data_IF_504735066956
#
_entry.id   IF_504735066956
#
_cell.length_a   1.000
_cell.length_b   1.000
_cell.length_c   1.000
_cell.angle_alpha   90.00
_cell.angle_beta   90.00
_cell.angle_gamma   90.00
#
_symmetry.space_group_name_H-M   'P 1'
#
loop_
_entity.id
_entity.type
_entity.pdbx_description
1 polymer ?
#
# COMPACT_ATOMS: atom_id res chain seq x y z
N UNK A 1 32.58 13.26 63.57
CA UNK A 1 32.63 14.12 64.80
C UNK A 1 32.27 15.62 64.22
N UNK A 2 31.57 16.18 64.56
CA UNK A 2 31.21 17.70 64.19
C UNK A 2 30.94 18.03 62.86
N UNK A 3 29.71 17.96 62.24
CA UNK A 3 28.47 18.93 62.62
C UNK A 3 28.77 20.62 62.79
N UNK A 4 28.40 21.69 61.60
CA UNK A 4 27.56 22.67 61.90
C UNK A 4 28.65 23.77 60.88
N UNK A 5 27.13 24.25 59.96
CA UNK A 5 26.33 25.08 60.12
C UNK A 5 25.87 26.29 59.35
N UNK A 6 25.13 26.86 58.82
CA UNK A 6 24.42 28.13 58.51
C UNK A 6 24.88 28.70 57.10
N UNK A 7 24.44 29.16 55.74
CA UNK A 7 23.53 29.44 55.35
C UNK A 7 23.58 30.25 55.00
N UNK A 8 22.98 30.90 53.86
CA UNK A 8 21.91 32.17 53.21
C UNK A 8 22.91 33.45 52.16
N UNK A 9 22.63 33.20 51.06
CA UNK A 9 21.78 34.70 50.28
C UNK A 9 23.13 35.86 50.12
N UNK A 10 22.62 36.39 48.99
CA UNK A 10 22.21 36.73 47.98
C UNK A 10 23.11 37.82 47.19
N UNK A 11 22.83 37.56 45.90
CA UNK A 11 22.55 38.80 44.41
C UNK A 11 24.00 39.40 44.54
N UNK A 12 23.76 39.65 42.85
CA UNK A 12 24.09 40.99 41.92
C UNK A 12 25.75 40.85 41.01
N UNK A 13 25.48 39.63 39.97
CA UNK A 13 25.30 40.62 38.63
C UNK A 13 26.93 41.28 38.46
N UNK A 14 27.48 40.89 37.57
CA UNK A 14 27.14 41.06 36.15
C UNK A 14 28.18 40.87 35.13
N UNK A 15 28.05 40.47 34.06
CA UNK A 15 29.00 40.32 32.73
C UNK A 15 29.75 39.14 31.90
N UNK A 16 29.37 38.19 31.42
CA UNK A 16 29.40 37.07 30.53
C UNK A 16 28.27 36.78 29.40
N UNK A 17 28.11 38.15 29.23
CA UNK A 17 27.14 37.35 27.56
C UNK A 17 28.19 37.53 26.39
N UNK A 18 28.30 36.01 25.94
CA UNK A 18 28.89 35.62 24.45
C UNK A 18 29.11 34.32 24.71
N UNK A 19 28.66 33.71 23.89
CA UNK A 19 28.57 32.31 22.95
C UNK A 19 27.98 31.56 23.43
N UNK A 20 26.81 31.71 23.61
CA UNK A 20 25.21 30.81 23.31
C UNK A 20 25.01 31.20 22.08
N UNK A 21 25.40 30.34 21.17
CA UNK A 21 25.27 30.08 19.44
C UNK A 21 23.66 29.45 19.80
N UNK A 22 22.70 29.53 19.56
CA UNK A 22 21.32 28.61 19.49
C UNK A 22 22.22 28.18 17.66
N UNK A 23 22.46 26.66 18.21
CA UNK A 23 21.91 25.86 17.00
C UNK A 23 20.86 25.68 16.19
N UNK A 24 21.25 25.82 15.38
CA UNK A 24 19.62 26.24 14.78
C UNK A 24 19.47 24.57 15.18
N UNK A 25 17.99 24.26 15.47
CA UNK A 25 17.39 23.01 15.18
C UNK A 25 16.68 23.43 14.59
N UNK A 26 17.49 22.60 13.05
CA UNK A 26 16.69 22.39 12.08
C UNK A 26 15.65 21.69 12.75
N UNK A 27 14.42 21.94 12.76
CA UNK A 27 13.27 21.27 12.84
C UNK A 27 13.31 20.30 11.40
N UNK A 28 13.52 19.08 11.73
CA UNK A 28 13.14 18.53 10.74
C UNK A 28 11.84 18.34 10.42
N UNK A 29 11.19 18.89 9.73
CA UNK A 29 9.76 19.17 9.66
C UNK A 29 9.43 17.66 9.20
N UNK A 30 8.98 16.50 10.43
CA UNK A 30 8.51 15.33 10.34
C UNK A 30 6.92 15.81 8.83
N UNK A 31 7.35 15.83 7.63
CA UNK A 31 6.11 16.13 6.70
C UNK A 31 6.19 14.63 6.20
N UNK A 32 6.10 13.49 6.74
CA UNK A 32 6.51 11.77 6.57
C UNK A 32 4.82 11.09 6.45
N UNK A 33 4.12 12.02 6.74
CA UNK A 33 2.45 11.14 7.16
C UNK A 33 1.51 11.16 5.52
N UNK A 34 1.84 11.61 4.71
CA UNK A 34 1.12 11.63 3.32
C UNK A 34 1.82 12.63 1.96
N UNK A 35 2.77 11.79 2.03
CA UNK A 35 4.27 12.69 1.17
C UNK A 35 3.81 11.02 -0.13
N UNK A 36 2.96 11.49 -1.19
CA UNK A 36 3.26 10.22 -2.01
C UNK A 36 4.62 9.62 -3.24
N UNK A 37 5.24 8.95 -2.87
CA UNK A 37 6.41 8.71 -3.47
C UNK A 37 5.78 8.23 -4.88
N UNK A 38 6.68 8.81 -6.36
CA UNK A 38 6.32 8.80 -7.34
C UNK A 38 7.68 8.54 -7.63
N UNK A 39 8.07 7.01 -8.98
CA UNK A 39 9.22 7.15 -9.94
C UNK A 39 8.94 7.59 -11.32
N UNK A 40 9.40 7.68 -11.79
CA UNK A 40 9.14 8.48 -13.15
C UNK A 40 10.40 7.72 -14.37
N UNK A 41 9.99 6.82 -15.10
CA UNK A 41 10.95 5.90 -15.63
C UNK A 41 11.24 6.19 -16.83
N UNK A 42 12.30 6.11 -17.78
CA UNK A 42 13.30 6.64 -18.70
C UNK A 42 11.74 6.38 -20.00
N UNK A 43 10.94 7.30 -20.07
CA UNK A 43 10.12 7.37 -21.42
C UNK A 43 10.75 6.77 -22.86
N UNK A 44 10.16 5.83 -23.32
CA UNK A 44 10.49 5.67 -24.61
C UNK A 44 9.85 6.68 -25.81
N UNK A 45 10.49 6.63 -26.91
CA UNK A 45 9.94 7.46 -28.12
C UNK A 45 10.33 6.93 -29.48
N UNK A 46 9.34 6.79 -30.08
CA UNK A 46 9.41 5.82 -31.36
C UNK A 46 9.83 6.92 -32.22
N UNK A 47 10.66 6.54 -33.05
CA UNK A 47 11.22 6.71 -34.46
C UNK A 47 10.41 8.23 -35.28
N UNK A 48 10.81 9.31 -35.32
CA UNK A 48 9.75 10.18 -36.37
C UNK A 48 9.17 11.01 -34.70
N UNK A 49 9.33 10.82 -33.88
CA UNK A 49 8.30 11.87 -33.03
C UNK A 49 9.21 12.77 -32.73
N UNK A 50 8.68 14.20 -32.69
CA UNK A 50 8.89 15.69 -32.66
C UNK A 50 10.00 15.84 -31.40
N UNK A 51 9.71 14.89 -30.19
CA UNK A 51 10.38 15.85 -29.15
C UNK A 51 11.41 14.24 -28.93
N UNK A 52 12.53 14.81 -27.99
CA UNK A 52 13.28 13.52 -27.12
C UNK A 52 12.93 13.01 -26.51
N UNK A 53 12.91 11.69 -26.27
CA UNK A 53 12.85 10.73 -25.19
C UNK A 53 13.36 10.97 -23.56
N UNK A 54 13.99 11.67 -23.96
CA UNK A 54 14.84 12.66 -22.89
C UNK A 54 14.21 13.66 -22.09
N UNK A 55 13.88 14.64 -23.20
CA UNK A 55 13.31 15.92 -22.98
C UNK A 55 11.49 15.72 -22.98
N UNK A 56 11.27 14.82 -23.35
CA UNK A 56 9.57 14.22 -22.72
C UNK A 56 9.59 13.82 -21.22
N UNK A 57 10.74 12.67 -20.72
CA UNK A 57 10.53 12.32 -19.24
C UNK A 57 11.48 13.44 -18.36
N UNK A 58 11.80 14.31 -18.83
CA UNK A 58 12.45 15.46 -17.77
C UNK A 58 10.70 16.63 -17.82
N UNK A 59 9.89 16.81 -18.67
CA UNK A 59 9.02 17.27 -19.23
C UNK A 59 8.20 16.78 -17.82
N UNK A 60 7.60 15.89 -18.69
CA UNK A 60 6.56 14.43 -17.04
C UNK A 60 7.32 14.83 -15.50
N UNK A 61 8.30 14.81 -15.33
CA UNK A 61 8.70 14.90 -14.47
C UNK A 61 8.55 16.45 -13.63
N UNK A 62 8.57 16.86 -14.38
CA UNK A 62 8.84 18.91 -14.07
C UNK A 62 7.03 19.00 -13.90
N UNK A 63 6.25 18.41 -14.36
CA UNK A 63 4.98 18.76 -14.53
C UNK A 63 4.27 17.99 -12.88
N UNK A 64 4.77 17.23 -12.86
CA UNK A 64 5.11 15.95 -11.29
C UNK A 64 5.56 16.88 -10.16
N UNK A 65 6.57 17.39 -10.76
CA UNK A 65 6.92 18.10 -9.07
C UNK A 65 5.98 18.97 -9.05
N UNK A 66 5.53 19.76 -10.08
CA UNK A 66 4.47 20.96 -9.63
C UNK A 66 3.43 20.51 -8.76
N UNK A 67 2.88 19.22 -8.63
CA UNK A 67 1.85 18.51 -7.86
C UNK A 67 2.34 18.61 -6.26
N UNK A 68 1.65 19.64 -5.73
CA UNK A 68 1.82 19.60 -4.31
C UNK A 68 1.83 18.19 -3.79
N UNK A 69 2.52 17.74 -2.64
CA UNK A 69 2.40 16.10 -1.42
C UNK A 69 2.86 15.13 -2.82
N UNK A 70 3.35 15.76 -3.85
CA UNK A 70 4.71 14.43 -4.62
C UNK A 70 5.92 14.46 -3.52
N UNK A 71 6.55 13.26 -3.73
CA UNK A 71 8.10 13.17 -3.63
C UNK A 71 8.26 12.65 -4.88
N UNK A 72 8.86 13.08 -5.50
CA UNK A 72 9.82 12.21 -7.08
C UNK A 72 11.04 11.71 -6.46
N UNK A 73 11.17 10.49 -6.85
CA UNK A 73 12.76 9.28 -6.67
C UNK A 73 13.68 9.96 -7.32
N UNK A 74 14.78 10.40 -7.26
CA UNK A 74 16.07 10.54 -7.74
C UNK A 74 15.98 9.42 -8.83
N UNK A 75 16.76 10.18 -9.85
CA UNK A 75 17.26 9.60 -11.09
C UNK A 75 18.29 8.04 -11.07
N UNK A 76 19.08 8.61 -9.62
CA UNK A 76 20.16 8.11 -9.42
C UNK A 76 20.02 6.76 -8.55
N UNK A 77 18.69 6.78 -8.11
CA UNK A 77 18.32 5.72 -7.33
C UNK A 77 17.60 4.69 -7.79
N UNK A 78 17.27 5.39 -9.00
CA UNK A 78 16.54 4.25 -10.16
C UNK A 78 17.62 3.12 -10.75
N UNK A 79 18.64 4.35 -11.37
CA UNK A 79 19.81 3.93 -12.06
C UNK A 79 20.50 2.30 -11.15
N UNK A 80 20.81 2.78 -10.26
CA UNK A 80 21.48 1.66 -9.02
C UNK A 80 20.28 1.02 -8.65
N UNK A 81 18.97 0.77 -8.58
CA UNK A 81 18.13 -0.43 -8.58
C UNK A 81 18.38 -1.11 -9.55
N UNK A 82 18.86 -0.41 -10.95
CA UNK A 82 18.60 -1.02 -12.01
C UNK A 82 19.65 -2.06 -12.17
N UNK A 83 21.39 -1.24 -11.63
CA UNK A 83 21.73 -2.11 -12.08
C UNK A 83 22.22 -3.03 -10.73
N UNK A 84 22.02 -2.68 -9.74
CA UNK A 84 21.63 -4.23 -8.86
C UNK A 84 21.05 -5.34 -8.93
N UNK A 85 19.79 -5.45 -9.65
CA UNK A 85 18.64 -6.24 -9.88
C UNK A 85 19.01 -6.56 -11.34
N UNK A 86 19.84 -5.92 -12.29
CA UNK A 86 19.98 -6.19 -13.66
C UNK A 86 18.62 -6.11 -14.78
N UNK A 87 18.10 -5.00 -14.15
CA UNK A 87 16.89 -4.91 -15.09
C UNK A 87 17.31 -3.47 -16.17
N UNK A 88 16.83 -3.92 -17.05
CA UNK A 88 17.01 -2.61 -18.40
C UNK A 88 16.05 -1.52 -18.01
N UNK A 89 16.59 -0.14 -18.17
CA UNK A 89 15.60 0.60 -17.95
C UNK A 89 14.52 1.01 -19.40
N UNK A 90 15.26 0.13 -20.61
CA UNK A 90 14.44 0.05 -21.70
C UNK A 90 13.51 -0.78 -21.68
N UNK A 91 12.79 -0.75 -22.33
CA UNK A 91 11.56 -1.62 -22.10
C UNK A 91 10.83 -1.47 -20.60
N UNK A 92 10.85 -0.51 -20.12
CA UNK A 92 10.02 -0.58 -19.26
C UNK A 92 8.46 -0.19 -19.18
N UNK A 93 8.23 -0.20 -20.26
CA UNK A 93 6.72 0.28 -21.04
C UNK A 93 5.88 -1.17 -20.38
N UNK A 94 6.24 -2.20 -20.67
CA UNK A 94 5.64 -3.34 -20.36
C UNK A 94 5.48 -3.45 -18.85
N UNK A 95 4.19 -3.05 -18.26
CA UNK A 95 4.15 -2.42 -16.43
C UNK A 95 4.95 -3.58 -15.26
N UNK A 96 5.15 -4.48 -15.77
CA UNK A 96 5.80 -6.05 -15.40
C UNK A 96 6.92 -5.63 -14.11
N UNK A 97 7.80 -5.06 -15.47
CA UNK A 97 8.97 -4.79 -14.87
C UNK A 97 9.60 -3.45 -14.26
N UNK A 98 8.57 -2.48 -14.30
CA UNK A 98 8.70 -1.36 -13.87
C UNK A 98 7.82 -1.54 -12.24
N UNK A 99 7.19 -2.09 -11.89
CA UNK A 99 6.16 -2.56 -10.73
C UNK A 99 7.90 -3.28 -9.29
N UNK A 100 8.58 -3.93 -10.63
CA UNK A 100 9.94 -4.41 -9.76
C UNK A 100 10.56 -3.57 -9.17
N UNK A 101 11.11 -2.69 -10.14
CA UNK A 101 11.88 -1.53 -9.71
C UNK A 101 11.36 -0.82 -9.00
N UNK A 102 9.77 -0.28 -8.82
CA UNK A 102 9.53 0.40 -8.28
C UNK A 102 9.79 -0.17 -6.72
N UNK A 103 9.52 -1.04 -6.32
CA UNK A 103 9.88 -1.97 -5.33
C UNK A 103 11.11 -1.48 -4.62
N UNK A 104 11.74 -1.81 -4.76
CA UNK A 104 12.79 -1.74 -4.50
C UNK A 104 13.22 -0.41 -4.39
N UNK A 105 12.77 0.68 -5.05
CA UNK A 105 13.10 2.73 -5.08
C UNK A 105 11.94 2.67 -4.08
N UNK A 106 11.64 1.88 -3.16
CA UNK A 106 9.96 2.40 -2.28
C UNK A 106 9.37 3.33 -3.16
N UNK A 107 8.57 3.78 -3.99
CA UNK A 107 7.73 3.98 -4.69
C UNK A 107 6.43 3.64 -4.81
N UNK A 108 5.30 4.23 -4.64
CA UNK A 108 3.92 4.00 -4.15
C UNK A 108 3.36 4.04 -5.86
N UNK A 109 3.76 4.72 -6.72
CA UNK A 109 3.56 4.64 -7.96
C UNK A 109 4.85 4.75 -8.44
N UNK A 110 4.44 4.73 -9.94
CA UNK A 110 5.48 4.07 -10.85
C UNK A 110 4.74 4.63 -12.44
N UNK A 111 5.19 5.92 -13.18
CA UNK A 111 5.03 6.29 -14.15
C UNK A 111 6.17 6.03 -15.28
N UNK A 112 5.17 5.52 -16.36
CA UNK A 112 5.97 4.85 -17.31
C UNK A 112 5.28 5.08 -18.67
N UNK A 113 5.77 5.59 -20.00
CA UNK A 113 4.87 5.44 -21.16
C UNK A 113 5.89 5.54 -22.48
N UNK A 114 4.97 6.23 -23.69
CA UNK A 114 5.94 6.02 -25.02
C UNK A 114 5.23 7.33 -25.46
N UNK A 115 5.86 7.89 -26.00
CA UNK A 115 5.85 8.53 -26.89
C UNK A 115 5.74 7.68 -28.64
N UNK A 116 4.70 8.36 -29.47
CA UNK A 116 4.51 7.40 -31.07
C UNK A 116 4.32 8.65 -32.06
N UNK A 117 4.42 8.49 -32.94
CA UNK A 117 3.79 9.75 -34.03
C UNK A 117 2.97 8.44 -34.43
N UNK A 118 1.87 9.03 -35.11
CA UNK A 118 0.94 8.12 -36.21
C UNK A 118 0.89 9.31 -37.40
N UNK A 119 1.11 8.92 -38.30
CA UNK A 119 1.02 9.92 -39.61
C UNK A 119 1.36 10.99 -39.16
N UNK A 120 0.56 12.31 -39.21
CA UNK A 120 0.83 13.29 -38.80
C UNK A 120 1.04 13.79 -37.00
N UNK A 121 0.33 13.35 -36.75
CA UNK A 121 -0.14 13.34 -35.08
C UNK A 121 0.75 12.72 -34.11
N UNK A 122 1.50 13.38 -33.34
CA UNK A 122 2.12 12.86 -32.28
C UNK A 122 1.54 12.40 -31.16
N UNK A 123 1.48 11.68 -30.57
CA UNK A 123 0.62 10.66 -29.71
C UNK A 123 1.76 10.12 -28.28
N UNK A 124 1.39 10.44 -27.19
CA UNK A 124 1.61 10.00 -25.42
C UNK A 124 1.08 9.21 -24.82
N UNK A 125 1.65 8.33 -24.62
CA UNK A 125 0.82 7.04 -23.89
C UNK A 125 1.54 7.11 -22.61
N UNK A 126 0.80 7.56 -21.31
CA UNK A 126 1.13 7.53 -19.88
C UNK A 126 0.81 6.45 -19.28
N UNK A 127 1.51 5.62 -18.66
CA UNK A 127 0.71 4.62 -17.14
C UNK A 127 1.21 5.02 -16.27
N UNK A 128 0.46 5.48 -15.28
CA UNK A 128 0.23 5.28 -13.64
C UNK A 128 0.23 3.97 -13.12
N UNK A 129 1.23 3.19 -12.70
CA UNK A 129 0.84 1.98 -11.90
C UNK A 129 1.08 2.08 -10.26
N UNK A 130 0.02 1.51 -9.52
CA UNK A 130 0.22 1.65 -8.31
C UNK A 130 1.50 0.10 -8.03
N UNK A 131 2.54 -0.10 -7.21
CA UNK A 131 3.04 -0.63 -6.95
C UNK A 131 2.64 -1.73 -6.19
N UNK A 132 1.87 -1.55 -5.10
CA UNK A 132 1.48 -2.54 -4.23
C UNK A 132 0.01 -2.92 -4.82
N UNK A 133 -0.71 -2.24 -4.99
CA UNK A 133 -2.02 -3.10 -5.62
C UNK A 133 -1.92 -4.03 -7.34
N UNK A 134 -0.79 -3.23 -8.02
CA UNK A 134 -0.61 -3.88 -9.25
C UNK A 134 -2.40 -2.81 -9.94
N UNK A 135 -2.99 -1.95 -9.25
CA UNK A 135 -3.63 -1.45 -10.08
C UNK A 135 -3.17 -0.51 -11.35
N UNK A 136 -3.84 -0.81 -11.68
CA UNK A 136 -2.87 -0.38 -13.76
C UNK A 136 -3.96 1.09 -14.00
N UNK A 137 -3.80 1.94 -13.55
CA UNK A 137 -4.41 3.54 -13.80
C UNK A 137 -3.85 4.02 -14.99
N UNK A 138 -4.12 3.30 -16.81
CA UNK A 138 -3.94 4.52 -17.93
C UNK A 138 -4.39 5.60 -17.65
N UNK A 139 -3.29 6.31 -17.72
CA UNK A 139 -3.46 8.08 -18.20
C UNK A 139 -3.10 7.83 -19.15
N UNK A 140 -3.77 7.68 -20.53
CA UNK A 140 -4.01 7.82 -21.66
C UNK A 140 -3.86 9.47 -21.97
N UNK A 141 -2.75 10.06 -21.79
CA UNK A 141 -2.64 12.02 -22.14
C UNK A 141 -2.43 11.41 -23.96
N UNK A 142 -3.81 11.13 -24.75
CA UNK A 142 -3.84 11.50 -25.83
C UNK A 142 -4.05 12.55 -26.65
N UNK A 143 -2.90 13.26 -26.64
CA UNK A 143 -2.52 14.81 -27.31
C UNK A 143 -2.58 14.55 -28.96
N UNK A 144 -3.53 14.73 -29.97
CA UNK A 144 -3.48 14.75 -31.14
C UNK A 144 -3.54 16.29 -31.62
N UNK A 145 -2.56 16.71 -32.22
CA UNK A 145 -2.49 18.13 -32.84
C UNK A 145 -1.80 18.73 -33.92
N UNK A 146 -2.17 19.12 -34.82
CA UNK A 146 -1.35 19.44 -35.97
C UNK A 146 -0.45 21.08 -35.14
N UNK A 147 -0.59 21.50 -33.99
CA UNK A 147 -0.25 22.75 -33.46
C UNK A 147 0.76 22.52 -32.67
N UNK A 148 1.92 21.94 -32.96
CA UNK A 148 3.18 22.02 -32.22
C UNK A 148 3.23 21.25 -30.56
N UNK A 149 4.91 21.04 -30.40
CA UNK A 149 5.40 20.44 -29.05
C UNK A 149 4.52 21.18 -27.92
N UNK A 150 4.08 22.15 -27.83
CA UNK A 150 3.55 23.37 -26.76
C UNK A 150 2.20 22.67 -26.46
N UNK A 151 1.27 22.64 -27.08
CA UNK A 151 -0.30 22.35 -27.21
C UNK A 151 -0.08 20.27 -26.48
N UNK A 152 1.04 20.10 -26.58
CA UNK A 152 0.70 18.59 -26.65
C UNK A 152 1.39 18.15 -24.76
N UNK A 153 2.16 19.60 -25.03
CA UNK A 153 2.13 19.33 -23.23
C UNK A 153 1.28 19.77 -22.08
N UNK A 154 0.52 21.20 -22.47
CA UNK A 154 -0.76 21.37 -21.95
C UNK A 154 -1.28 20.65 -21.50
N UNK A 155 -1.84 19.52 -22.47
CA UNK A 155 -2.82 18.62 -22.30
C UNK A 155 -2.27 17.15 -21.70
N UNK A 156 -1.08 17.32 -21.37
CA UNK A 156 -0.19 16.30 -20.95
C UNK A 156 -0.10 16.60 -19.23
N UNK A 157 -0.33 17.59 -19.30
CA UNK A 157 -0.63 18.26 -17.72
C UNK A 157 -1.55 18.58 -17.17
N UNK A 158 -2.40 18.56 -17.84
CA UNK A 158 -3.78 18.19 -17.35
C UNK A 158 -4.80 16.97 -17.49
N UNK A 159 -4.43 16.22 -17.97
CA UNK A 159 -4.05 14.66 -17.52
C UNK A 159 -3.87 13.84 -16.47
N UNK A 160 -2.28 14.63 -16.63
CA UNK A 160 -1.65 13.85 -15.52
C UNK A 160 -2.04 14.66 -13.89
N UNK A 161 -2.80 16.11 -14.37
CA UNK A 161 -3.08 16.45 -12.87
C UNK A 161 -4.24 15.76 -12.14
N UNK A 162 -4.90 15.71 -13.45
CA UNK A 162 -6.06 14.89 -13.19
C UNK A 162 -6.36 13.56 -12.61
N UNK A 163 -5.45 12.81 -13.50
CA UNK A 163 -5.21 11.16 -12.93
C UNK A 163 -4.32 10.89 -11.46
N UNK A 164 -3.05 11.74 -11.48
CA UNK A 164 -2.85 11.82 -10.25
C UNK A 164 -4.08 12.27 -9.28
N UNK A 165 -4.58 12.81 -8.93
CA UNK A 165 -5.93 13.61 -8.14
C UNK A 165 -7.16 12.26 -7.67
N UNK A 166 -7.25 11.31 -8.78
CA UNK A 166 -8.14 10.36 -8.87
C UNK A 166 -7.42 9.29 -8.25
N UNK A 167 -6.11 9.24 -8.25
CA UNK A 167 -5.10 8.34 -7.41
C UNK A 167 -4.93 8.68 -5.96
N UNK A 168 -4.78 10.12 -5.73
CA UNK A 168 -5.04 10.62 -4.66
C UNK A 168 -6.15 10.15 -3.07
N UNK A 169 -7.72 10.24 -4.04
CA UNK A 169 -8.14 9.99 -3.94
C UNK A 169 -9.15 8.50 -3.73
N UNK A 170 -8.41 7.14 -4.34
CA UNK A 170 -8.00 6.37 -4.14
C UNK A 170 -7.23 5.53 -2.69
N UNK A 171 -5.75 6.52 -2.47
CA UNK A 171 -4.95 6.24 -1.35
C UNK A 171 -5.58 6.91 -0.01
N UNK A 172 -6.16 7.94 -0.05
CA UNK A 172 -6.68 8.97 1.18
C UNK A 172 -7.88 8.05 1.34
N UNK A 173 -8.59 7.54 0.58
CA UNK A 173 -9.73 6.76 1.28
C UNK A 173 -9.36 5.30 1.82
N UNK A 174 -8.58 4.74 1.48
CA UNK A 174 -8.39 3.50 1.39
C UNK A 174 -7.50 4.10 3.50
N UNK A 175 -7.10 4.98 3.61
CA UNK A 175 -6.43 5.35 5.16
C UNK A 175 -7.66 5.96 5.90
N UNK A 176 -8.54 6.93 4.69
CA UNK A 176 -9.36 6.99 5.55
C UNK A 176 -10.65 6.44 6.60
N UNK A 177 -10.75 5.35 5.34
CA UNK A 177 -11.77 4.32 6.17
C UNK A 177 -11.23 3.48 6.97
N UNK A 178 -9.72 3.22 6.93
CA UNK A 178 -9.13 2.62 7.97
C UNK A 178 -9.36 3.31 9.25
N UNK A 179 -9.37 4.69 9.40
CA UNK A 179 -9.46 5.78 10.45
C UNK A 179 -10.98 5.32 10.96
N UNK A 180 -11.68 5.22 9.52
CA UNK A 180 -12.92 5.05 10.43
C UNK A 180 -13.33 4.44 10.85
N UNK A 181 -13.17 2.98 10.33
CA UNK A 181 -12.84 1.69 11.23
C UNK A 181 -12.57 1.57 12.62
N UNK A 182 -11.10 1.90 13.02
CA UNK A 182 -10.73 2.12 14.01
C UNK A 182 -11.57 3.03 14.87
N UNK A 183 -12.18 3.95 14.47
CA UNK A 183 -13.43 4.78 15.26
C UNK A 183 -14.48 3.76 16.07
N UNK A 184 -14.58 2.78 14.72
CA UNK A 184 -16.18 2.03 15.62
C UNK A 184 -15.46 1.04 16.15
N UNK A 185 -14.36 0.16 16.13
CA UNK A 185 -14.10 -0.95 16.79
C UNK A 185 -13.40 -0.52 17.90
N UNK A 186 -13.83 0.61 18.72
CA UNK A 186 -13.20 0.78 19.46
C UNK A 186 -13.78 0.16 20.74
N UNK A 187 -15.14 -0.28 21.12
CA UNK A 187 -15.79 -0.66 21.75
C UNK A 187 -15.07 -2.58 22.05
N UNK A 188 -14.47 -3.08 21.03
CA UNK A 188 -13.78 -4.23 20.66
C UNK A 188 -12.10 -3.98 21.00
N UNK A 189 -11.73 -2.48 21.66
CA UNK A 189 -10.75 -2.63 21.77
C UNK A 189 -10.04 -3.67 23.26
N UNK A 190 -9.11 -3.92 23.23
CA UNK A 190 -8.53 -4.96 24.12
C UNK A 190 -8.66 -6.47 24.01
N UNK A 191 -9.72 -6.87 22.93
CA UNK A 191 -10.22 -8.30 23.18
C UNK A 191 -9.46 -9.09 22.53
N UNK A 192 -9.25 -10.30 22.19
CA UNK A 192 -8.56 -11.60 22.26
C UNK A 192 -9.42 -11.67 20.94
N UNK A 193 -8.79 -11.79 19.70
CA UNK A 193 -9.01 -12.62 18.66
C UNK A 193 -8.19 -13.91 18.50
N UNK A 194 -8.81 -14.96 18.16
CA UNK A 194 -7.91 -15.96 17.56
C UNK A 194 -8.36 -16.61 16.22
N UNK A 195 -7.67 -16.17 15.30
CA UNK A 195 -7.60 -16.75 13.72
C UNK A 195 -7.48 -17.62 13.15
N UNK A 196 -7.93 -18.34 12.21
CA UNK A 196 -7.85 -19.70 11.75
C UNK A 196 -8.75 -19.54 10.40
N UNK A 197 -7.70 -19.39 9.56
CA UNK A 197 -8.24 -18.90 7.83
C UNK A 197 -7.85 -19.56 7.15
N UNK A 198 -8.04 -20.57 6.74
CA UNK A 198 -7.96 -21.77 6.08
C UNK A 198 -7.69 -21.51 4.04
N UNK A 199 -6.53 -21.60 3.24
CA UNK A 199 -6.72 -20.74 2.04
C UNK A 199 -6.52 -22.06 0.95
N UNK A 200 -7.26 -22.06 -0.01
CA UNK A 200 -6.79 -22.84 -1.21
C UNK A 200 -7.39 -21.92 -2.74
N UNK A 201 -5.85 -22.56 -3.18
CA UNK A 201 -5.90 -21.86 -5.09
C UNK A 201 -6.24 -23.29 -6.04
N UNK A 202 -7.20 -22.74 -6.66
CA UNK A 202 -7.76 -23.95 -7.71
C UNK A 202 -6.19 -24.69 -8.47
N UNK A 203 -6.31 -26.21 -8.43
CA UNK A 203 -5.12 -26.78 -9.46
C UNK A 203 -3.99 -26.79 -8.39
N UNK A 204 -3.71 -26.58 -7.48
CA UNK A 204 -2.20 -26.36 -6.53
C UNK A 204 -2.34 -25.88 -5.01
N UNK A 205 -1.83 -26.24 -4.07
CA UNK A 205 -1.81 -26.17 -3.00
C UNK A 205 -0.82 -24.47 -3.01
N UNK A 206 -1.10 -23.59 -2.40
CA UNK A 206 -0.10 -22.19 -2.06
C UNK A 206 0.36 -22.75 -0.35
N UNK A 207 1.81 -22.38 -0.28
CA UNK A 207 2.74 -22.79 0.96
C UNK A 207 2.33 -21.94 2.10
N UNK A 208 1.69 -20.69 2.13
CA UNK A 208 1.63 -20.01 3.08
C UNK A 208 -0.07 -18.98 2.92
N UNK A 209 -0.59 -19.18 3.82
CA UNK A 209 -1.90 -18.31 3.91
C UNK A 209 -2.05 -16.55 3.79
N UNK A 210 -1.96 -16.11 2.88
CA UNK A 210 -1.56 -15.02 2.48
C UNK A 210 -3.14 -14.19 3.21
N UNK A 211 -4.33 -14.13 3.20
CA UNK A 211 -5.46 -13.91 3.11
C UNK A 211 -5.20 -13.82 5.07
N UNK A 212 -5.09 -14.68 5.62
CA UNK A 212 -4.68 -14.62 6.87
C UNK A 212 -3.73 -13.82 7.42
N UNK A 213 -2.55 -13.65 6.85
CA UNK A 213 -1.72 -12.58 7.57
C UNK A 213 -2.22 -11.42 7.42
N UNK A 214 -2.95 -11.34 6.04
CA UNK A 214 -3.52 -10.29 5.69
C UNK A 214 -4.63 -9.54 6.72
N UNK A 215 -5.07 -10.20 7.27
CA UNK A 215 -6.34 -10.03 8.06
C UNK A 215 -5.94 -10.01 9.45
N UNK A 216 -5.11 -10.62 9.92
CA UNK A 216 -3.95 -10.73 11.15
C UNK A 216 -2.85 -9.22 11.27
N UNK A 217 -2.91 -8.68 10.30
CA UNK A 217 -2.05 -7.86 10.04
C UNK A 217 -2.97 -6.80 10.55
N UNK A 218 -4.52 -6.74 9.98
CA UNK A 218 -5.46 -5.42 9.86
C UNK A 218 -5.86 -5.24 11.11
N UNK A 219 -6.27 -6.62 11.79
CA UNK A 219 -6.54 -6.41 13.19
C UNK A 219 -5.80 -5.71 14.02
N UNK A 220 -4.47 -5.97 13.66
CA UNK A 220 -3.49 -5.37 14.95
C UNK A 220 -3.32 -4.41 14.33
N UNK A 221 -3.36 -3.39 12.96
CA UNK A 221 -3.68 -1.87 12.69
C UNK A 221 -4.67 -1.26 13.44
N UNK A 222 -5.36 -2.10 14.32
CA UNK A 222 -7.00 -1.44 14.88
C UNK A 222 -6.45 -1.51 16.27
N UNK A 223 -5.58 -1.75 16.51
CA UNK A 223 -5.06 -2.04 17.93
C UNK A 223 -6.13 -3.40 18.68
N UNK A 224 -6.10 -4.54 17.71
CA UNK A 224 -6.78 -5.66 18.07
C UNK A 224 -5.74 -6.44 18.76
N UNK A 225 -5.46 -7.38 19.88
CA UNK A 225 -4.97 -8.39 19.92
C UNK A 225 -5.36 -10.02 19.29
N UNK A 226 -4.28 -10.55 18.44
CA UNK A 226 -5.25 -11.70 17.56
C UNK A 226 -3.49 -12.64 18.17
N UNK A 227 -4.31 -13.83 17.97
CA UNK A 227 -3.76 -14.97 18.35
C UNK A 227 -3.62 -16.09 16.85
N UNK A 228 -2.69 -16.40 16.35
CA UNK A 228 -2.71 -17.24 15.05
C UNK A 228 -2.33 -19.16 15.75
N UNK A 229 -3.04 -20.10 15.95
CA UNK A 229 -2.99 -20.96 15.98
C UNK A 229 -1.75 -21.52 15.36
N UNK A 230 -0.33 -22.13 15.95
CA UNK A 230 0.59 -22.56 15.49
C UNK A 230 0.52 -24.59 16.07
N UNK A 231 0.12 -25.15 15.29
CA UNK A 231 0.22 -26.59 15.34
C UNK A 231 -0.57 -27.07 15.94
N UNK A 232 -2.02 -26.72 16.32
CA UNK A 232 -3.02 -26.40 17.00
C UNK A 232 -3.37 -28.47 17.40
N UNK A 233 -3.14 -29.01 18.74
CA UNK A 233 -4.05 -30.26 19.20
C UNK A 233 -5.51 -30.35 18.69
N UNK A 234 -5.51 -31.95 18.26
CA UNK A 234 -6.87 -32.43 17.77
C UNK A 234 -7.84 -31.66 18.74
N UNK A 235 -9.12 -31.38 18.14
CA UNK A 235 -10.11 -31.09 19.25
C UNK A 235 -10.00 -29.78 19.69
N UNK A 236 -8.73 -28.94 19.51
CA UNK A 236 -8.63 -27.41 20.18
C UNK A 236 -9.79 -26.23 20.26
N UNK A 237 -10.67 -26.83 18.79
CA UNK A 237 -11.73 -25.62 18.39
C UNK A 237 -12.94 -25.86 19.22
N UNK A 238 -13.21 -26.96 20.02
CA UNK A 238 -14.17 -27.70 20.18
C UNK A 238 -14.07 -27.13 22.04
N UNK A 239 -12.57 -27.24 22.50
CA UNK A 239 -12.23 -26.82 23.88
C UNK A 239 -11.96 -24.96 23.83
N UNK A 240 -11.92 -25.05 22.78
CA UNK A 240 -12.17 -23.00 22.77
C UNK A 240 -13.61 -22.83 22.57
N UNK A 241 -14.17 -23.14 22.05
CA UNK A 241 -15.84 -23.04 22.32
C UNK A 241 -16.10 -23.14 23.37
N UNK A 242 -16.17 -24.18 24.39
CA UNK A 242 -16.57 -24.80 25.71
C UNK A 242 -15.80 -23.85 26.61
N UNK A 243 -14.48 -23.98 26.46
CA UNK A 243 -13.70 -22.96 27.51
C UNK A 243 -13.69 -21.72 27.63
N UNK A 244 -14.03 -21.03 26.32
CA UNK A 244 -13.09 -19.68 25.91
C UNK A 244 -11.49 -19.51 26.18
N UNK A 245 -10.82 -20.62 26.16
CA UNK A 245 -9.40 -20.81 25.78
C UNK A 245 -8.53 -21.53 25.38
N UNK A 246 -7.35 -20.59 24.75
CA UNK A 246 -6.87 -21.95 23.84
C UNK A 246 -5.16 -21.43 24.50
N UNK A 247 -4.94 -22.49 25.38
CA UNK A 247 -3.74 -22.93 26.25
C UNK A 247 -3.92 -22.36 27.65
N UNK A 248 -2.99 -21.43 27.87
CA UNK A 248 -3.80 -20.61 29.19
C UNK A 248 -3.69 -19.44 29.09
N UNK A 249 -3.99 -18.90 27.26
CA UNK A 249 -4.70 -17.42 27.08
C UNK A 249 -6.40 -17.22 26.53
N UNK A 250 -6.73 -16.32 27.51
CA UNK A 250 -8.20 -15.84 27.43
C UNK A 250 -8.38 -15.57 26.03
N UNK A 251 -9.40 -16.41 25.39
CA UNK A 251 -10.17 -15.73 24.20
C UNK A 251 -11.56 -15.19 23.79
N UNK A 252 -11.56 -13.99 23.24
CA UNK A 252 -13.07 -13.35 23.47
C UNK A 252 -13.93 -14.12 21.89
N UNK A 253 -13.28 -13.66 20.97
CA UNK A 253 -13.65 -14.34 19.46
C UNK A 253 -12.64 -14.86 18.67
N UNK A 254 -13.40 -15.95 17.98
CA UNK A 254 -12.94 -16.93 17.25
C UNK A 254 -13.24 -16.64 15.69
N UNK A 255 -12.23 -15.85 15.39
CA UNK A 255 -12.10 -15.69 13.62
C UNK A 255 -11.94 -16.93 12.66
N UNK A 256 -13.30 -17.50 12.01
CA UNK A 256 -12.54 -18.88 11.30
C UNK A 256 -13.34 -18.38 9.72
N UNK A 257 -12.44 -18.87 9.27
CA UNK A 257 -12.54 -18.69 7.68
C UNK A 257 -12.22 -19.98 6.29
N UNK A 258 -12.92 -19.19 5.51
CA UNK A 258 -12.29 -20.16 4.21
C UNK A 258 -11.93 -19.05 2.83
N UNK A 259 -10.44 -19.22 2.40
CA UNK A 259 -10.35 -18.61 1.36
C UNK A 259 -10.12 -19.10 0.02
N UNK A 260 -11.02 -19.04 -1.18
CA UNK A 260 -10.25 -19.82 -2.52
C UNK A 260 -10.22 -18.76 -3.13
N UNK A 261 -9.21 -19.18 -4.16
CA UNK A 261 -8.33 -18.25 -5.32
C UNK A 261 -8.33 -19.04 -6.59
N UNK A 262 -8.42 -18.49 -7.46
CA UNK A 262 -8.43 -19.36 -8.99
C UNK A 262 -8.06 -17.82 -10.22
N UNK A 263 -7.40 -18.86 -10.77
CA UNK A 263 -7.10 -18.21 -12.35
C UNK A 263 -7.98 -17.21 -13.05
N UNK A 264 -8.32 -16.10 -13.47
CA UNK A 264 -9.41 -15.20 -13.84
C UNK A 264 -8.72 -15.64 -15.81
N UNK A 265 -7.86 -14.97 -15.54
CA UNK A 265 -7.21 -14.60 -17.24
C UNK A 265 -5.89 -14.41 -17.31
N UNK A 266 -5.14 -14.30 -18.60
CA UNK A 266 -4.05 -13.88 -19.01
C UNK A 266 -4.36 -12.57 -19.61
N UNK A 267 -3.65 -11.16 -19.55
CA UNK A 267 -3.83 -9.92 -20.81
C UNK A 267 -2.36 -9.52 -20.64
N UNK A 268 -1.90 -9.72 -22.31
CA UNK A 268 -0.94 -8.93 -22.25
C UNK A 268 0.85 -9.63 -21.58
N UNK A 269 0.19 -10.64 -21.18
CA UNK A 269 1.62 -11.49 -20.20
C UNK A 269 0.95 -10.80 -19.05
N UNK A 270 0.21 -10.79 -18.17
CA UNK A 270 -0.13 -9.82 -16.61
C UNK A 270 -1.43 -11.41 -16.63
N UNK A 271 -1.17 -12.08 -15.45
CA UNK A 271 -1.89 -12.98 -15.11
C UNK A 271 -2.58 -12.85 -14.09
N UNK A 272 -4.32 -12.47 -14.20
CA UNK A 272 -5.41 -11.85 -13.19
C UNK A 272 -5.62 -13.04 -12.80
N UNK A 273 -5.46 -13.23 -11.20
CA UNK A 273 -6.32 -14.27 -10.31
C UNK A 273 -7.68 -13.61 -9.50
N UNK A 274 -8.83 -14.21 -9.20
CA UNK A 274 -9.87 -13.83 -8.32
C UNK A 274 -9.79 -14.71 -7.25
N UNK A 275 -10.35 -13.76 -6.04
CA UNK A 275 -10.13 -14.92 -5.29
C UNK A 275 -11.39 -14.68 -3.98
N UNK A 276 -11.92 -15.01 -3.66
CA UNK A 276 -13.40 -15.08 -2.67
C UNK A 276 -12.68 -15.29 -1.24
N UNK A 277 -13.11 -14.83 -0.12
CA UNK A 277 -12.80 -15.16 1.54
C UNK A 277 -14.12 -15.05 1.84
N UNK A 278 -13.91 -16.28 2.90
CA UNK A 278 -15.57 -15.88 4.08
C UNK A 278 -15.00 -16.07 5.30
N UNK A 279 -14.99 -14.83 6.10
CA UNK A 279 -15.10 -15.33 7.65
C UNK A 279 -16.09 -14.92 8.23
N UNK A 280 -16.44 -15.68 9.39
CA UNK A 280 -17.11 -15.87 10.58
C UNK A 280 -16.55 -15.45 11.92
N UNK A 281 -17.34 -14.87 12.35
CA UNK A 281 -16.71 -14.69 13.88
C UNK A 281 -17.64 -14.68 14.90
N UNK A 282 -16.81 -15.65 15.54
CA UNK A 282 -17.96 -16.52 16.80
C UNK A 282 -17.47 -16.34 18.37
N UNK A 283 -18.47 -15.56 18.80
CA UNK A 283 -18.30 -15.07 20.53
C UNK A 283 -18.08 -16.08 21.36
N UNK A 284 -16.21 -16.24 22.15
CA UNK A 284 -16.70 -17.21 23.27
C UNK A 284 -16.53 -17.07 24.51
N UNK A 285 -17.00 -17.79 25.39
CA UNK A 285 -17.19 -18.69 24.79
C UNK A 285 -18.89 -18.76 25.28
N UNK A 286 -19.39 -20.37 24.52
CA UNK A 286 -21.16 -20.43 24.34
C UNK A 286 -21.82 -19.71 22.59
N UNK A 287 -20.58 -19.54 22.00
CA UNK A 287 -20.99 -19.15 20.83
C UNK A 287 -22.01 -17.79 20.39
N UNK A 288 -21.84 -17.15 21.41
CA UNK A 288 -22.58 -15.98 21.78
C UNK A 288 -22.94 -14.96 20.84
N UNK A 289 -22.12 -15.06 19.46
CA UNK A 289 -22.15 -14.21 18.13
C UNK A 289 -21.72 -14.95 17.63
N UNK A 290 -22.18 -14.95 16.18
CA UNK A 290 -22.38 -15.28 14.89
C UNK A 290 -22.65 -14.84 13.66
N UNK A 291 -21.60 -13.83 13.46
CA UNK A 291 -21.32 -13.23 12.13
C UNK A 291 -20.67 -13.39 11.14
N UNK A 292 -21.42 -13.21 9.79
CA UNK A 292 -20.61 -14.01 8.42
C UNK A 292 -20.18 -12.94 7.83
N UNK A 293 -19.53 -12.56 7.42
CA UNK A 293 -19.52 -12.03 5.88
C UNK A 293 -18.38 -12.22 4.63
N UNK A 294 -18.22 -12.02 3.54
CA UNK A 294 -17.55 -12.32 2.59
C UNK A 294 -17.06 -11.40 2.18
N UNK A 295 -15.96 -11.13 1.50
CA UNK A 295 -14.97 -10.27 0.58
C UNK A 295 -14.67 -11.46 -0.91
N UNK A 296 -14.38 -9.78 -2.14
CA UNK A 296 -14.29 -10.36 -2.89
C UNK A 296 -13.50 -9.23 -3.52
N UNK A 297 -12.27 -10.11 -4.40
CA UNK A 297 -11.00 -9.18 -4.82
C UNK A 297 -10.45 -9.82 -6.04
N UNK A 298 -9.64 -9.15 -6.77
CA UNK A 298 -9.03 -9.64 -8.07
C UNK A 298 -7.41 -9.12 -7.63
N UNK A 299 -6.78 -10.07 -7.85
CA UNK A 299 -5.11 -9.53 -7.90
C UNK A 299 -4.55 -10.06 -9.27
N UNK A 300 -3.58 -9.02 -9.69
CA UNK A 300 -2.85 -9.32 -11.26
C UNK A 300 -1.23 -9.27 -10.71
N UNK A 301 -0.36 -10.09 -11.49
CA UNK A 301 0.89 -10.02 -11.25
C UNK A 301 1.24 -11.08 -12.63
N UNK A 302 2.44 -10.77 -12.87
CA UNK A 302 3.16 -12.04 -13.51
C UNK A 302 3.09 -13.33 -13.72
N UNK A 303 3.31 -13.32 -12.47
CA UNK A 303 3.28 -15.02 -11.49
C UNK A 303 1.79 -15.07 -11.17
N UNK A 304 1.32 -16.48 -11.52
CA UNK A 304 -0.09 -16.86 -11.07
C UNK A 304 -0.21 -16.80 -9.51
N UNK A 305 0.41 -17.42 -8.88
CA UNK A 305 1.18 -17.57 -7.40
C UNK A 305 1.10 -16.40 -6.47
N UNK A 306 1.37 -15.67 -7.34
CA UNK A 306 1.63 -13.72 -7.03
C UNK A 306 0.45 -13.27 -6.98
N UNK A 307 -0.30 -13.31 -8.00
CA UNK A 307 -1.92 -12.68 -8.34
C UNK A 307 -2.98 -13.16 -7.49
N UNK A 308 -2.56 -14.55 -6.92
CA UNK A 308 -3.84 -15.28 -6.47
C UNK A 308 -3.69 -15.20 -4.70
N UNK A 309 -2.42 -14.93 -4.65
CA UNK A 309 -2.12 -14.65 -2.99
C UNK A 309 -2.29 -12.62 -2.76
N UNK A 310 -1.84 -11.78 -3.81
CA UNK A 310 -2.67 -10.43 -3.37
C UNK A 310 -4.17 -10.42 -3.52
N UNK A 311 -4.81 -11.43 -4.70
CA UNK A 311 -6.40 -11.42 -4.96
C UNK A 311 -6.88 -11.65 -3.09
N UNK A 312 -6.08 -13.13 -2.65
CA UNK A 312 -6.04 -13.40 -1.26
C UNK A 312 -6.38 -12.36 0.20
N UNK A 313 -5.20 -11.30 -0.38
CA UNK A 313 -4.53 -10.36 0.84
C UNK A 313 -6.42 -9.18 0.77
N UNK A 314 -6.35 -8.66 -0.74
CA UNK A 314 -7.24 -8.04 -0.54
C UNK A 314 -9.00 -8.09 -0.57
N UNK A 315 -9.04 -9.75 -0.89
CA UNK A 315 -10.72 -10.23 -0.43
C UNK A 315 -10.33 -10.67 0.99
N UNK A 316 -9.48 -10.72 1.85
CA UNK A 316 -9.20 -10.89 3.08
C UNK A 316 -9.42 -9.37 3.83
N UNK A 317 -9.05 -8.53 3.76
CA UNK A 317 -8.85 -7.14 4.47
C UNK A 317 -10.62 -6.72 4.21
N UNK A 318 -10.88 -6.62 2.88
CA UNK A 318 -12.79 -6.55 2.76
C UNK A 318 -13.58 -7.23 3.71
N UNK A 319 -13.13 -8.88 3.34
CA UNK A 319 -14.08 -9.01 4.71
C UNK A 319 -13.67 -9.17 6.47
N UNK A 320 -12.69 -8.61 6.24
CA UNK A 320 -12.44 -8.35 7.90
C UNK A 320 -12.88 -7.57 8.25
N UNK A 321 -13.00 -6.23 7.39
CA UNK A 321 -13.64 -5.24 7.71
C UNK A 321 -14.73 -4.87 7.32
N UNK A 322 -15.79 -5.88 6.54
CA UNK A 322 -17.41 -6.22 6.67
C UNK A 322 -18.13 -6.43 7.50
N UNK A 323 -16.93 -7.99 8.33
CA UNK A 323 -17.20 -8.24 9.23
C UNK A 323 -17.27 -7.58 11.04
N UNK A 324 -16.34 -7.10 11.09
CA UNK A 324 -15.97 -5.95 12.09
C UNK A 324 -16.96 -5.32 12.10
N UNK A 325 -17.16 -4.74 10.82
CA UNK A 325 -18.40 -3.40 10.76
C UNK A 325 -20.04 -4.55 11.36
N UNK A 326 -20.22 -5.24 11.33
CA UNK A 326 -21.41 -5.89 11.29
C UNK A 326 -21.20 -6.59 12.72
N UNK A 327 -20.69 -7.27 13.71
CA UNK A 327 -20.23 -7.16 15.02
C UNK A 327 -20.22 -6.16 15.73
N UNK A 328 -19.81 -5.10 15.41
CA UNK A 328 -20.18 -3.83 16.28
C UNK A 328 -21.38 -3.32 16.27
N UNK A 329 -22.17 -3.58 14.81
CA UNK A 329 -23.44 -3.11 14.85
C UNK A 329 -24.85 -4.25 16.01
N UNK A 330 -24.16 -5.24 15.88
CA UNK A 330 -24.94 -6.38 16.96
C UNK A 330 -25.08 -5.86 18.39
#
# INVERSE_FOLDING_TARGET
MKLTLVLRRFCLTTLAFALCSPVWAQTDKKDGANEIRVAVFPLDAAEGFAVDSKALTDQVTTILAGIGNLRLIERAEMSKASDEHKIALSGLADGGSAVKLGKFVNAQFVVVGKGTRIGQTNHVSLKIINVETTGLTVVAAKATVEGGADQLIDRLETSLTEGVAKLKKTADAGDAALAELKKLVKPLAGKVFLLDVSEQHVNRPLADPAAQVAIANRLRALDLMVIIPKDPVAGWKQHLLETGKYGEKKVDYLLEGEGLSGLAGQVQGLTSCRARVELRIIGVPGRSVDVTDKGVAAGVDLVEALAAKSALEEAGKQAADLTLKRLVAE
#
